data_IF_331497981031
#
_entry.id   IF_331497981031
#
_cell.length_a   1.000
_cell.length_b   1.000
_cell.length_c   1.000
_cell.angle_alpha   90.00
_cell.angle_beta   90.00
_cell.angle_gamma   90.00
#
_symmetry.space_group_name_H-M   'P 1'
#
loop_
_entity.id
_entity.type
_entity.pdbx_description
1 polymer ?
#
# COMPACT_ATOMS: atom_id res chain seq x y z
N UNK A 1 -7.33 -30.20 0.28
CA UNK A 1 -7.61 -28.48 -0.25
C UNK A 1 -6.38 -27.87 1.14
N UNK A 2 -5.95 -26.83 0.70
CA UNK A 2 -5.30 -25.75 1.39
C UNK A 2 -5.99 -25.04 2.27
N UNK A 3 -5.76 -24.42 3.17
CA UNK A 3 -6.19 -23.26 4.11
C UNK A 3 -6.39 -21.67 3.84
N UNK A 4 -5.45 -21.54 3.08
CA UNK A 4 -4.99 -20.53 2.82
C UNK A 4 -4.17 -20.31 1.38
N UNK A 5 -4.20 -19.08 0.60
CA UNK A 5 -3.76 -19.02 -0.38
C UNK A 5 -3.43 -17.50 -0.58
N UNK A 6 -2.24 -17.49 -0.78
CA UNK A 6 -1.71 -16.36 -1.36
C UNK A 6 -1.12 -16.06 -2.62
N UNK A 7 -1.09 -15.05 -3.11
CA UNK A 7 -1.29 -14.64 -4.63
C UNK A 7 -0.43 -13.98 -4.91
N UNK A 8 0.57 -13.79 -5.90
CA UNK A 8 1.37 -12.59 -6.25
C UNK A 8 0.84 -12.98 -8.28
N UNK A 9 0.27 -11.60 -8.61
CA UNK A 9 -0.49 -11.53 -10.21
C UNK A 9 0.14 -9.97 -10.52
N UNK A 10 -0.77 -9.63 -11.78
CA UNK A 10 -0.63 -8.46 -12.47
C UNK A 10 -1.37 -7.30 -11.90
N UNK A 11 -2.43 -7.70 -12.69
CA UNK A 11 -4.03 -7.11 -11.96
C UNK A 11 -4.89 -7.45 -11.28
N UNK A 12 -4.90 -6.09 -10.08
CA UNK A 12 -5.32 -6.53 -8.98
C UNK A 12 -7.31 -7.15 -8.91
N UNK A 13 -7.60 -7.18 -10.37
CA UNK A 13 -8.96 -7.75 -10.48
C UNK A 13 -8.99 -9.00 -10.30
N UNK A 14 -7.44 -9.34 -10.83
CA UNK A 14 -7.73 -11.29 -10.70
C UNK A 14 -7.60 -11.44 -8.88
N UNK A 15 -7.17 -10.36 -8.11
CA UNK A 15 -6.95 -10.62 -6.99
C UNK A 15 -7.96 -11.09 -6.29
N UNK A 16 -9.06 -10.28 -6.83
CA UNK A 16 -10.35 -9.56 -6.53
C UNK A 16 -11.22 -11.04 -6.76
N UNK A 17 -11.25 -11.11 -8.08
CA UNK A 17 -11.87 -12.14 -8.79
C UNK A 17 -11.89 -13.59 -8.54
N UNK A 18 -10.42 -14.09 -7.64
CA UNK A 18 -9.82 -15.18 -7.36
C UNK A 18 -10.43 -15.24 -5.57
N UNK A 19 -10.36 -13.89 -5.10
CA UNK A 19 -10.91 -13.76 -3.64
C UNK A 19 -12.59 -14.01 -3.47
N UNK A 20 -13.17 -13.81 -5.03
CA UNK A 20 -14.64 -13.75 -5.03
C UNK A 20 -14.78 -15.23 -4.95
N UNK A 21 -14.35 -16.01 -5.66
CA UNK A 21 -14.65 -18.05 -5.73
C UNK A 21 -13.82 -18.40 -4.95
N UNK A 22 -13.19 -17.95 -4.12
CA UNK A 22 -12.11 -18.78 -3.23
C UNK A 22 -12.92 -19.29 -1.97
N UNK A 23 -12.95 -20.32 -1.34
CA UNK A 23 -13.67 -20.50 -0.11
C UNK A 23 -12.85 -20.09 1.73
N UNK A 24 -11.39 -20.24 0.65
CA UNK A 24 -10.54 -20.15 2.03
C UNK A 24 -9.82 -18.05 1.90
N UNK A 25 -9.15 -17.31 3.18
CA UNK A 25 -8.77 -16.09 2.68
C UNK A 25 -7.89 -16.22 1.70
N UNK A 26 -7.48 -15.01 0.80
CA UNK A 26 -6.46 -14.72 0.25
C UNK A 26 -5.81 -13.76 0.19
N UNK A 27 -4.92 -13.96 0.14
CA UNK A 27 -3.63 -12.28 0.73
C UNK A 27 -2.71 -12.49 -0.55
N UNK A 28 -2.90 -10.93 -1.24
CA UNK A 28 -2.13 -10.29 -2.13
C UNK A 28 -0.81 -10.36 -1.35
N UNK A 29 0.03 -10.71 -2.48
CA UNK A 29 1.56 -11.12 -2.33
C UNK A 29 2.13 -10.05 -2.67
N UNK A 30 1.65 -9.50 -4.08
CA UNK A 30 2.13 -8.43 -5.11
C UNK A 30 1.17 -8.36 -5.82
N UNK A 31 0.84 -7.59 -6.39
CA UNK A 31 0.18 -6.91 -7.60
C UNK A 31 0.85 -5.22 -8.32
N UNK A 32 0.70 -5.24 -9.37
CA UNK A 32 1.34 -3.96 -9.88
C UNK A 32 0.38 -2.43 -9.15
N UNK A 33 -0.53 -2.95 -8.86
CA UNK A 33 -1.09 -1.61 -7.89
C UNK A 33 -0.84 -1.40 -6.42
N UNK A 34 -0.07 -2.68 -5.46
CA UNK A 34 -0.34 -2.79 -4.78
C UNK A 34 0.73 -4.28 -3.68
N UNK A 35 1.45 -3.22 -2.96
CA UNK A 35 2.52 -4.48 -2.49
C UNK A 35 1.56 -4.56 -0.47
N UNK A 36 1.00 -4.94 0.11
CA UNK A 36 -0.10 -4.47 1.15
C UNK A 36 0.97 -5.22 2.18
N UNK A 37 1.81 -7.14 1.73
CA UNK A 37 2.70 -7.45 2.90
C UNK A 37 3.97 -6.53 3.08
N UNK A 38 4.88 -5.74 1.95
CA UNK A 38 5.68 -4.57 2.54
C UNK A 38 5.62 -4.15 3.58
N UNK A 39 4.80 -3.52 3.36
CA UNK A 39 4.08 -2.40 4.14
C UNK A 39 3.69 -2.45 5.46
N UNK A 40 3.36 -4.12 5.88
CA UNK A 40 3.39 -4.52 7.19
C UNK A 40 4.83 -4.79 7.83
N UNK A 41 5.59 -4.98 6.83
CA UNK A 41 7.16 -5.08 7.04
C UNK A 41 8.29 -3.88 7.42
N UNK A 42 7.65 -2.97 7.01
CA UNK A 42 8.10 -1.86 7.31
C UNK A 42 7.20 -1.07 8.23
N UNK A 43 6.38 -0.84 8.11
CA UNK A 43 5.36 -0.32 9.56
C UNK A 43 6.13 -1.28 10.58
N UNK A 44 6.25 -3.21 10.58
CA UNK A 44 6.83 -3.76 12.00
C UNK A 44 8.23 -2.96 12.29
N UNK A 45 9.07 -2.52 11.27
CA UNK A 45 10.66 -2.26 11.32
C UNK A 45 10.00 -0.25 12.27
N UNK A 46 9.64 0.38 11.39
CA UNK A 46 9.64 1.68 11.80
C UNK A 46 9.31 1.41 13.48
N UNK A 47 7.85 0.70 13.87
CA UNK A 47 7.90 0.69 15.12
C UNK A 47 8.67 -0.27 15.90
N UNK A 48 9.37 -1.13 15.70
CA UNK A 48 10.77 -1.47 16.75
C UNK A 48 11.75 -0.76 16.42
N UNK A 49 12.20 0.44 15.97
CA UNK A 49 13.40 1.21 15.55
C UNK A 49 12.72 2.61 16.10
N UNK A 50 11.43 2.97 15.97
CA UNK A 50 11.19 4.18 16.47
C UNK A 50 9.84 4.60 17.16
N UNK A 51 8.90 3.41 17.70
CA UNK A 51 8.04 3.59 18.19
C UNK A 51 6.47 3.68 17.35
N UNK A 52 5.69 4.47 18.17
CA UNK A 52 4.81 4.59 17.18
C UNK A 52 4.69 5.79 15.96
N UNK A 53 4.13 5.57 14.90
CA UNK A 53 3.92 6.43 13.67
C UNK A 53 2.64 7.25 13.60
N UNK A 54 1.78 6.97 13.81
CA UNK A 54 0.82 8.27 14.22
C UNK A 54 1.30 9.90 14.29
N UNK A 55 0.84 10.80 13.66
CA UNK A 55 1.39 11.59 13.47
C UNK A 55 2.65 11.80 12.89
N UNK A 56 3.72 11.26 12.08
CA UNK A 56 4.79 11.18 11.96
C UNK A 56 4.78 11.64 10.34
N UNK A 57 6.18 11.82 9.66
CA UNK A 57 5.75 12.11 8.30
C UNK A 57 6.99 11.15 7.54
N UNK A 58 6.78 10.30 6.53
CA UNK A 58 7.31 9.79 5.46
C UNK A 58 7.41 10.01 4.63
N UNK A 59 8.82 10.53 3.74
CA UNK A 59 8.99 10.46 2.49
C UNK A 59 9.41 9.46 1.37
N UNK A 60 8.64 9.42 0.31
CA UNK A 60 8.67 8.69 -0.21
C UNK A 60 9.46 9.18 -1.58
N UNK A 61 10.20 8.80 -2.05
CA UNK A 61 11.51 9.08 -3.20
C UNK A 61 11.37 8.25 -4.48
N UNK A 62 11.11 9.02 -5.79
CA UNK A 62 10.96 7.67 -6.95
C UNK A 62 9.58 7.87 -7.59
N UNK A 63 9.58 6.84 -7.95
CA UNK A 63 8.28 5.42 -8.77
C UNK A 63 6.93 5.67 -8.02
N UNK A 64 5.66 6.72 -8.06
CA UNK A 64 4.89 6.41 -7.57
C UNK A 64 3.96 4.83 -7.92
N UNK A 65 4.75 3.64 -7.72
CA UNK A 65 4.00 2.28 -8.13
C UNK A 65 3.43 1.68 -6.51
N UNK A 66 3.14 0.31 -6.84
CA UNK A 66 2.82 -0.30 -5.99
C UNK A 66 2.89 0.02 -4.50
N UNK A 67 4.41 -0.10 -3.86
CA UNK A 67 4.93 -0.04 -3.12
C UNK A 67 4.11 1.30 -2.29
N UNK A 68 4.85 2.72 -3.14
CA UNK A 68 3.94 3.68 -2.79
C UNK A 68 2.35 4.00 -2.75
N UNK A 69 1.79 2.88 -3.55
CA UNK A 69 0.12 3.08 -3.21
C UNK A 69 0.06 2.81 -1.68
N UNK A 70 0.67 1.48 -1.64
CA UNK A 70 0.40 0.67 -0.08
C UNK A 70 0.72 1.87 0.76
N UNK A 71 1.81 2.38 0.87
CA UNK A 71 2.18 3.37 1.94
C UNK A 71 1.72 4.32 2.01
N UNK A 72 0.59 5.12 0.81
CA UNK A 72 -0.74 5.84 1.36
C UNK A 72 -1.54 5.11 1.61
N UNK A 73 -2.22 4.16 1.41
CA UNK A 73 -2.96 3.47 2.26
C UNK A 73 -2.89 3.00 3.52
N UNK A 74 -1.66 2.98 4.15
CA UNK A 74 -1.51 2.68 5.51
C UNK A 74 -1.51 4.27 5.90
N UNK A 75 -0.88 5.08 5.81
CA UNK A 75 -0.81 6.68 6.19
C UNK A 75 -2.33 6.90 6.85
N UNK A 76 -3.27 6.88 5.27
CA UNK A 76 -5.10 6.95 5.94
C UNK A 76 -5.64 6.24 6.64
N UNK A 77 -5.13 5.13 7.28
CA UNK A 77 -5.20 3.92 8.14
C UNK A 77 -4.68 3.93 9.29
N UNK A 78 -3.51 4.73 9.26
CA UNK A 78 -3.12 4.87 11.09
C UNK A 78 -2.34 6.51 11.31
N UNK A 79 -2.90 6.93 10.59
CA UNK A 79 -3.25 8.83 10.85
C UNK A 79 -1.75 9.24 10.91
N UNK A 80 -0.73 9.07 9.93
CA UNK A 80 0.48 9.49 9.81
C UNK A 80 0.53 10.52 8.26
N UNK A 81 1.68 11.15 8.05
CA UNK A 81 1.22 11.93 6.50
C UNK A 81 2.64 10.78 5.35
N UNK A 82 1.86 10.95 4.39
CA UNK A 82 2.99 10.45 3.82
C UNK A 82 3.32 11.54 2.01
N UNK A 83 4.91 11.93 2.09
CA UNK A 83 4.88 12.96 1.29
C UNK A 83 5.78 12.01 0.23
N UNK A 84 5.47 12.36 -0.74
CA UNK A 84 5.58 11.58 -2.14
C UNK A 84 5.99 12.93 -3.08
N UNK A 85 7.53 12.66 -3.52
CA UNK A 85 8.07 12.95 -4.57
C UNK A 85 8.68 12.51 -5.58
N UNK A 86 8.24 12.62 -6.60
CA UNK A 86 8.37 11.57 -7.75
C UNK A 86 8.77 12.76 -9.10
N UNK A 87 9.19 12.24 -10.44
CA UNK A 87 9.54 12.74 -11.22
C UNK A 87 8.42 12.96 -12.36
N UNK A 88 8.08 13.45 -13.31
CA UNK A 88 6.90 13.91 -14.42
C UNK A 88 6.46 12.96 -14.65
N UNK A 89 5.21 12.15 -14.59
CA UNK A 89 4.92 11.11 -15.44
C UNK A 89 5.31 9.94 -14.25
N UNK A 90 5.62 9.61 -13.81
CA UNK A 90 5.93 8.43 -12.44
C UNK A 90 4.97 8.92 -11.36
N UNK A 91 3.75 9.60 -11.36
CA UNK A 91 2.90 10.19 -10.28
C UNK A 91 2.22 9.03 -9.98
N UNK A 92 1.72 8.62 -8.57
CA UNK A 92 1.03 8.11 -8.21
C UNK A 92 -0.51 7.89 -8.56
N UNK A 93 -1.11 6.80 -8.67
CA UNK A 93 -2.42 6.88 -9.48
C UNK A 93 -3.65 8.07 -8.44
N UNK A 94 -3.70 8.83 -9.57
CA UNK A 94 -4.55 10.21 -9.51
C UNK A 94 -5.91 10.03 -8.41
N UNK A 95 -6.54 8.63 -8.57
CA UNK A 95 -7.91 8.04 -7.67
C UNK A 95 -7.06 8.46 -5.96
N UNK A 96 -5.97 7.54 -5.96
CA UNK A 96 -5.27 7.40 -4.83
C UNK A 96 -4.91 8.82 -3.87
N UNK A 97 -4.48 9.64 -4.49
CA UNK A 97 -3.80 11.02 -4.36
C UNK A 97 -5.16 11.89 -3.81
N UNK A 98 -6.21 12.09 -4.64
CA UNK A 98 -7.90 12.48 -4.55
C UNK A 98 -8.20 11.56 -3.17
N UNK A 99 -7.98 10.29 -2.68
CA UNK A 99 -8.47 9.65 -1.63
C UNK A 99 -7.37 10.41 0.05
N UNK A 100 -6.03 10.27 -0.49
CA UNK A 100 -5.51 11.16 0.74
C UNK A 100 -5.28 12.74 0.62
N UNK A 101 -5.80 13.41 0.24
CA UNK A 101 -5.25 14.83 -0.01
C UNK A 101 -6.17 15.44 0.77
N UNK A 102 -6.69 15.35 2.01
CA UNK A 102 -7.19 15.66 3.24
C UNK A 102 -6.44 16.75 4.01
N UNK A 103 -5.45 17.75 3.43
CA UNK A 103 -4.77 18.82 4.23
C UNK A 103 -3.97 19.46 3.25
N UNK A 104 -3.34 19.06 2.03
CA UNK A 104 -2.62 20.16 1.51
C UNK A 104 -3.63 21.22 1.30
N UNK A 105 -3.35 22.42 2.15
CA UNK A 105 -3.95 24.13 2.14
C UNK A 105 -2.74 24.58 1.95
#
# INVERSE_FOLDING_TARGET
MVDIVMIRTFAHADVETFAQHSRVPVINGLTDDYHPCQILADLQTFFEVRGDIHGKTVCWLGDGNNVCHSWMNAARQLDFEVVVACPEGYDPDPTLLGACSSGCE
#
